data_IF_827246519610
#
_entry.id   IF_827246519610
#
_cell.length_a   1.000
_cell.length_b   1.000
_cell.length_c   1.000
_cell.angle_alpha   90.00
_cell.angle_beta   90.00
_cell.angle_gamma   90.00
#
_symmetry.space_group_name_H-M   'P 1'
#
loop_
_entity.id
_entity.type
_entity.pdbx_description
1 polymer ?
#
# COMPACT_ATOMS: atom_id res chain seq x y z
N UNK A 1 4.11 -12.49 15.21
CA UNK A 1 4.90 -11.43 14.76
C UNK A 1 5.88 -11.71 14.52
N UNK A 2 7.02 -11.02 15.37
CA UNK A 2 8.42 -10.92 15.40
C UNK A 2 8.86 -12.30 14.99
N UNK A 3 8.39 -13.67 15.31
CA UNK A 3 9.26 -14.90 14.89
C UNK A 3 8.13 -15.18 13.10
N UNK A 4 7.35 -14.80 12.57
CA UNK A 4 7.02 -14.82 11.28
C UNK A 4 7.93 -14.08 10.03
N UNK A 5 8.01 -12.62 10.96
CA UNK A 5 8.44 -11.44 9.98
C UNK A 5 10.16 -12.12 10.57
N UNK A 6 10.46 -12.52 11.40
CA UNK A 6 11.78 -12.90 11.29
C UNK A 6 11.97 -14.50 10.34
N UNK A 7 10.90 -15.19 10.17
CA UNK A 7 10.96 -16.38 9.19
C UNK A 7 10.97 -15.96 7.39
N UNK A 8 10.00 -14.98 7.75
CA UNK A 8 10.08 -14.22 5.90
C UNK A 8 11.58 -13.66 5.28
N UNK A 9 12.02 -12.78 6.36
CA UNK A 9 13.52 -12.24 6.30
C UNK A 9 14.39 -13.62 5.88
N UNK A 10 14.98 -14.16 6.99
CA UNK A 10 15.50 -15.11 6.34
C UNK A 10 15.33 -16.27 5.13
N UNK A 11 14.06 -16.29 4.63
CA UNK A 11 13.73 -16.92 2.94
C UNK A 11 14.20 -15.70 1.89
N UNK A 12 14.68 -14.74 2.58
CA UNK A 12 15.12 -14.15 1.34
C UNK A 12 16.08 -14.00 0.88
N UNK A 13 16.70 -15.02 -0.20
CA UNK A 13 17.65 -15.09 -0.39
C UNK A 13 18.78 -13.64 -1.36
N UNK A 14 20.18 -13.91 -0.94
CA UNK A 14 20.65 -12.74 -1.08
C UNK A 14 20.84 -11.55 -2.23
N UNK A 15 20.57 -12.74 -3.87
CA UNK A 15 20.49 -12.11 -4.95
C UNK A 15 19.31 -11.05 -5.59
N UNK A 16 18.26 -11.75 -4.50
CA UNK A 16 16.97 -10.74 -4.04
C UNK A 16 17.06 -9.80 -3.58
N UNK A 17 17.64 -9.40 -2.49
CA UNK A 17 17.80 -8.33 -1.39
C UNK A 17 18.80 -6.73 -2.14
N UNK A 18 17.70 -6.08 -1.93
CA UNK A 18 18.38 -4.34 -2.73
C UNK A 18 19.79 -4.55 -2.31
N UNK A 19 20.90 -4.61 -2.90
CA UNK A 19 22.26 -4.01 -3.03
C UNK A 19 22.32 -2.33 -3.19
N UNK A 20 22.67 -1.42 -2.08
CA UNK A 20 22.64 -0.54 -1.81
C UNK A 20 24.38 -0.24 -2.36
N UNK A 21 24.55 0.95 -3.22
CA UNK A 21 25.64 1.31 -3.38
C UNK A 21 27.00 1.19 -2.24
N UNK A 22 26.51 1.71 -0.80
CA UNK A 22 27.17 1.34 -0.12
C UNK A 22 27.86 0.17 0.46
N UNK A 23 27.28 -0.85 -0.57
CA UNK A 23 27.31 -2.64 -0.74
C UNK A 23 26.67 -2.83 0.21
N UNK A 24 25.79 -2.56 1.45
CA UNK A 24 24.56 -3.30 2.47
C UNK A 24 23.38 -3.05 1.51
N UNK A 25 22.95 -4.32 2.20
CA UNK A 25 21.34 -4.48 1.85
C UNK A 25 20.16 -3.46 2.72
N UNK A 26 19.06 -2.91 1.96
CA UNK A 26 18.28 -2.23 2.25
C UNK A 26 17.54 -3.43 3.27
N UNK A 27 17.04 -4.50 3.17
CA UNK A 27 16.27 -5.15 3.96
C UNK A 27 16.88 -5.94 5.11
N UNK A 28 18.51 -5.91 5.05
CA UNK A 28 19.18 -6.27 6.74
C UNK A 28 19.37 -5.14 7.45
N UNK A 29 19.27 -3.45 6.58
CA UNK A 29 19.19 -2.41 7.81
C UNK A 29 17.85 -2.31 8.31
N UNK A 30 16.60 -2.49 7.66
CA UNK A 30 15.68 -2.53 8.11
C UNK A 30 15.01 -3.66 9.03
N UNK A 31 15.63 -4.97 8.90
CA UNK A 31 15.39 -5.90 9.87
C UNK A 31 16.13 -5.75 10.56
N UNK A 32 17.32 -5.02 10.87
CA UNK A 32 17.88 -4.94 12.08
C UNK A 32 17.32 -4.02 12.85
N UNK A 33 17.00 -2.83 12.22
CA UNK A 33 16.02 -1.85 12.99
C UNK A 33 14.77 -2.29 13.65
N UNK A 34 14.05 -2.78 13.03
CA UNK A 34 12.74 -3.07 13.21
C UNK A 34 12.71 -4.32 14.37
N UNK A 35 13.93 -5.43 15.03
CA UNK A 35 13.68 -6.18 16.22
C UNK A 35 13.20 -5.25 16.96
N UNK A 36 13.93 -3.97 17.44
CA UNK A 36 13.65 -3.25 18.32
C UNK A 36 12.47 -2.60 18.62
N UNK A 37 11.08 -2.31 17.56
CA UNK A 37 10.21 -1.84 17.36
C UNK A 37 9.44 -2.57 18.41
N UNK A 38 8.33 -2.05 19.07
CA UNK A 38 7.31 -2.97 20.10
C UNK A 38 5.81 -3.58 18.93
N UNK A 39 5.94 -2.64 17.89
CA UNK A 39 4.30 -2.80 17.48
C UNK A 39 4.82 -3.17 15.64
N UNK A 40 3.92 -4.13 14.82
CA UNK A 40 4.25 -4.25 13.54
C UNK A 40 3.75 -2.53 12.83
N UNK A 41 4.61 -2.20 11.86
CA UNK A 41 5.05 -1.24 11.35
C UNK A 41 5.40 -1.33 9.78
N UNK A 42 4.69 -0.74 8.47
CA UNK A 42 5.24 -1.17 7.22
C UNK A 42 6.68 -1.58 6.78
N UNK A 43 7.72 -0.66 7.89
CA UNK A 43 9.10 -1.81 7.79
C UNK A 43 9.17 -3.49 7.40
N UNK A 44 8.22 -3.34 8.16
CA UNK A 44 8.24 -5.00 8.37
C UNK A 44 7.41 -6.24 6.62
N UNK A 45 7.52 -4.87 6.10
CA UNK A 45 6.90 -5.48 4.40
C UNK A 45 8.07 -4.81 3.69
N UNK A 46 9.46 -4.01 4.07
CA UNK A 46 10.24 -3.65 3.54
C UNK A 46 10.45 -2.52 2.67
N UNK A 47 8.96 -1.36 3.08
CA UNK A 47 8.75 -0.74 2.72
C UNK A 47 9.84 0.69 3.18
N UNK A 48 10.32 1.48 2.59
CA UNK A 48 10.66 2.84 2.65
C UNK A 48 9.74 3.66 2.46
N UNK A 49 9.70 4.57 3.41
CA UNK A 49 8.90 6.01 3.28
C UNK A 49 9.88 6.74 3.21
N UNK A 50 10.35 7.72 1.97
CA UNK A 50 10.94 8.25 1.77
C UNK A 50 11.49 9.74 2.14
N UNK A 51 9.90 10.13 2.87
CA UNK A 51 9.60 11.44 3.33
C UNK A 51 9.56 11.21 4.87
N UNK A 52 9.74 9.89 5.70
CA UNK A 52 10.01 9.75 6.71
C UNK A 52 11.92 10.13 7.40
N UNK A 53 12.09 10.91 7.81
CA UNK A 53 13.31 11.57 8.26
C UNK A 53 14.14 10.36 8.95
N UNK A 54 13.26 9.92 10.10
CA UNK A 54 13.72 8.83 10.89
C UNK A 54 14.52 7.90 10.34
N UNK A 55 13.05 7.20 9.42
CA UNK A 55 14.36 5.74 8.46
C UNK A 55 15.30 6.36 7.46
N UNK A 56 14.93 7.58 7.21
CA UNK A 56 15.90 7.84 6.09
C UNK A 56 17.24 7.71 6.33
N UNK A 57 17.45 8.36 7.73
CA UNK A 57 18.78 8.40 9.18
C UNK A 57 19.12 6.94 9.49
N UNK A 58 18.68 6.08 8.87
CA UNK A 58 19.48 4.33 8.86
C UNK A 58 20.59 4.33 8.14
N UNK A 59 20.29 5.24 6.55
CA UNK A 59 21.15 4.86 5.51
C UNK A 59 22.55 6.30 5.57
N UNK A 60 23.23 5.59 5.11
CA UNK A 60 24.20 7.04 4.75
C UNK A 60 23.89 8.01 3.66
N UNK A 61 24.55 9.14 3.41
CA UNK A 61 24.15 9.82 1.81
C UNK A 61 23.83 9.24 0.94
N UNK A 62 25.40 8.95 0.40
CA UNK A 62 25.14 7.81 -0.44
C UNK A 62 23.93 6.87 -0.92
N UNK A 63 23.70 5.92 0.12
CA UNK A 63 22.52 4.97 -0.01
C UNK A 63 21.39 6.24 -0.16
N UNK A 64 20.81 7.13 0.68
CA UNK A 64 19.76 8.26 0.75
C UNK A 64 19.48 8.73 -0.73
N UNK A 65 20.78 8.62 -1.14
CA UNK A 65 20.75 9.66 -2.77
C UNK A 65 20.46 8.71 -3.68
N UNK A 66 20.65 7.46 -3.40
CA UNK A 66 20.81 6.48 -4.73
C UNK A 66 18.54 5.87 -3.93
N UNK A 67 18.56 6.13 -2.74
CA UNK A 67 16.91 5.73 -2.53
C UNK A 67 16.08 6.79 -3.40
N UNK A 68 16.26 7.71 -3.32
CA UNK A 68 15.38 8.76 -3.66
C UNK A 68 15.75 8.95 -5.12
N UNK A 69 16.73 8.61 -6.02
CA UNK A 69 16.76 8.80 -7.51
C UNK A 69 16.47 7.36 -8.32
N UNK A 70 16.86 6.36 -7.67
CA UNK A 70 16.74 5.13 -8.55
C UNK A 70 15.57 4.67 -8.73
N UNK A 71 15.39 4.09 -9.78
CA UNK A 71 14.26 3.69 -10.45
C UNK A 71 12.73 4.35 -10.05
N UNK A 72 12.82 5.98 -9.65
CA UNK A 72 11.66 6.42 -9.14
C UNK A 72 10.65 6.22 -10.79
N UNK A 73 9.47 5.54 -10.29
CA UNK A 73 8.54 5.37 -11.19
C UNK A 73 7.12 6.78 -11.07
N UNK A 74 6.70 7.30 -12.82
CA UNK A 74 6.37 8.72 -12.45
C UNK A 74 5.16 8.80 -11.63
N UNK A 75 4.98 9.60 -10.45
CA UNK A 75 3.86 9.37 -10.16
C UNK A 75 2.37 9.18 -10.69
N UNK A 76 1.55 7.55 -10.21
CA UNK A 76 0.45 7.33 -10.92
C UNK A 76 -0.71 8.33 -10.76
N UNK A 77 -1.08 8.48 -12.12
CA UNK A 77 -2.27 9.67 -12.84
C UNK A 77 -3.38 9.28 -12.61
N UNK A 78 -4.37 9.83 -11.42
CA UNK A 78 -5.27 9.22 -11.17
C UNK A 78 -6.50 10.24 -12.29
N UNK A 79 -6.96 9.66 -13.15
CA UNK A 79 -8.48 10.81 -13.28
C UNK A 79 -9.44 11.54 -12.85
N UNK A 80 -9.69 12.22 -12.75
CA UNK A 80 -9.72 13.70 -11.66
C UNK A 80 -11.44 13.10 -11.53
N UNK A 81 -12.32 11.94 -12.78
CA UNK A 81 -13.43 11.71 -12.38
C UNK A 81 -13.10 10.43 -11.51
N UNK A 82 -12.56 9.47 -11.58
CA UNK A 82 -11.85 8.73 -10.57
C UNK A 82 -11.80 9.20 -9.41
N UNK A 83 -10.83 10.27 -9.29
CA UNK A 83 -11.09 10.49 -7.82
C UNK A 83 -12.34 11.33 -7.18
N UNK A 84 -13.32 12.19 -8.19
CA UNK A 84 -14.22 12.14 -7.53
C UNK A 84 -15.14 11.02 -7.17
N UNK A 85 -15.05 10.02 -8.02
CA UNK A 85 -16.09 8.57 -7.84
C UNK A 85 -15.55 8.29 -6.42
N UNK A 86 -14.00 8.08 -6.78
CA UNK A 86 -13.19 7.42 -5.02
C UNK A 86 -13.90 8.74 -3.83
N UNK A 87 -13.72 9.72 -3.90
CA UNK A 87 -14.05 10.92 -2.66
C UNK A 87 -15.29 10.45 -2.62
N UNK A 88 -16.64 10.35 -3.54
CA UNK A 88 -18.09 9.62 -2.65
C UNK A 88 -17.77 9.19 -1.58
N UNK A 89 -16.91 7.92 -1.41
CA UNK A 89 -16.83 7.29 -0.63
C UNK A 89 -16.63 7.41 1.45
N UNK A 90 -15.65 9.22 0.91
CA UNK A 90 -15.64 10.33 2.02
C UNK A 90 -16.64 10.37 3.11
N UNK A 91 -17.29 9.79 2.90
CA UNK A 91 -19.04 9.52 3.95
C UNK A 91 -18.82 9.62 5.85
N UNK A 92 -18.99 10.60 6.10
CA UNK A 92 -18.64 10.41 8.02
C UNK A 92 -19.34 9.60 8.95
N UNK A 93 -20.54 8.94 8.41
CA UNK A 93 -21.21 7.98 8.83
C UNK A 93 -21.41 6.69 8.45
N UNK A 94 -21.09 5.81 9.47
CA UNK A 94 -21.61 4.26 8.62
C UNK A 94 -23.12 3.86 8.02
N UNK A 95 -23.84 4.51 8.12
CA UNK A 95 -25.27 4.45 7.74
C UNK A 95 -25.08 5.35 6.26
N UNK A 96 -24.64 6.70 6.26
CA UNK A 96 -24.21 6.99 4.74
C UNK A 96 -23.42 6.26 3.86
N UNK A 97 -22.09 5.53 4.56
CA UNK A 97 -21.26 4.92 3.41
C UNK A 97 -22.17 3.63 3.56
N UNK A 98 -22.78 3.08 4.24
CA UNK A 98 -23.80 1.55 3.61
C UNK A 98 -24.71 2.38 2.99
N UNK A 99 -25.56 3.24 2.78
CA UNK A 99 -26.30 3.65 1.63
C UNK A 99 -25.33 4.22 0.19
N UNK A 100 -24.99 4.35 0.27
CA UNK A 100 -23.70 4.66 -0.88
C UNK A 100 -23.19 3.14 -1.40
N UNK A 101 -22.82 2.27 -0.82
CA UNK A 101 -22.64 0.91 -1.46
C UNK A 101 -23.42 0.27 -2.30
N UNK A 102 -24.67 0.46 -1.15
CA UNK A 102 -26.01 -0.47 -1.89
C UNK A 102 -26.66 0.28 -2.38
N UNK A 103 -26.43 1.53 -2.67
CA UNK A 103 -26.86 2.29 -4.26
C UNK A 103 -26.32 1.54 -5.40
N UNK A 104 -25.34 1.03 -4.73
CA UNK A 104 -24.29 0.38 -6.20
C UNK A 104 -23.12 0.76 -7.00
N UNK A 105 -23.15 1.03 -8.38
CA UNK A 105 -22.28 1.18 -9.39
C UNK A 105 -23.41 1.14 -10.23
N UNK A 106 -23.46 2.05 -11.51
CA UNK A 106 -24.08 2.24 -12.44
C UNK A 106 -23.58 2.09 -13.25
N UNK A 107 -22.95 0.41 -14.01
CA UNK A 107 -22.11 -0.22 -15.30
C UNK A 107 -22.46 -0.92 -15.94
N UNK A 108 -23.76 -0.28 -16.74
CA UNK A 108 -24.85 -1.44 -17.22
C UNK A 108 -23.87 -2.15 -18.37
N UNK A 109 -23.17 -1.61 -19.10
CA UNK A 109 -22.02 -3.01 -19.74
C UNK A 109 -20.45 -2.83 -19.33
N UNK A 110 -20.03 -3.50 -18.82
CA UNK A 110 -18.34 -3.52 -18.09
C UNK A 110 -17.75 -3.33 -19.16
N UNK A 111 -16.48 -2.72 -19.32
CA UNK A 111 -15.28 -2.62 -20.37
C UNK A 111 -14.08 -2.72 -19.15
N UNK A 112 -13.38 -3.84 -19.28
CA UNK A 112 -11.98 -3.95 -18.10
C UNK A 112 -11.17 -2.98 -18.60
N UNK A 113 -11.03 -2.22 -19.06
CA UNK A 113 -10.43 -0.94 -19.39
C UNK A 113 -10.91 0.30 -18.66
N UNK A 114 -12.11 0.50 -19.31
CA UNK A 114 -12.47 1.70 -18.53
C UNK A 114 -13.13 1.59 -16.75
N UNK A 115 -13.63 0.70 -16.57
CA UNK A 115 -14.72 0.45 -15.63
C UNK A 115 -13.81 -0.61 -14.13
N UNK A 116 -12.72 -1.00 -14.94
CA UNK A 116 -12.12 -1.82 -13.20
C UNK A 116 -11.69 -1.25 -12.44
N UNK A 117 -11.21 0.04 -12.42
CA UNK A 117 -10.77 1.18 -11.15
C UNK A 117 -11.94 1.25 -10.01
N UNK A 118 -13.53 1.73 -10.73
CA UNK A 118 -14.35 1.93 -10.51
C UNK A 118 -15.04 0.69 -9.47
N UNK A 119 -14.80 0.08 -10.25
CA UNK A 119 -15.69 -1.71 -9.97
C UNK A 119 -14.83 -1.72 -8.63
N UNK A 120 -13.60 -1.88 -9.12
CA UNK A 120 -12.91 -2.13 -7.63
C UNK A 120 -12.69 -1.14 -6.41
N UNK A 121 -12.62 -0.36 -6.33
CA UNK A 121 -13.09 0.94 -5.26
C UNK A 121 -14.54 0.51 -4.84
N UNK A 122 -15.61 0.28 -5.77
CA UNK A 122 -16.66 -0.31 -4.87
C UNK A 122 -16.73 -1.58 -4.22
N UNK A 123 -15.86 -2.31 -4.86
CA UNK A 123 -15.78 -3.60 -4.12
C UNK A 123 -14.73 -3.88 -2.70
N UNK A 124 -13.72 -2.69 -2.72
CA UNK A 124 -12.87 -2.34 -1.32
C UNK A 124 -14.00 -2.37 -0.70
N UNK A 125 -14.11 -0.62 -0.92
CA UNK A 125 -15.76 -0.03 0.47
C UNK A 125 -16.27 -1.16 0.83
N UNK A 126 -17.24 -2.10 -0.22
CA UNK A 126 -18.23 -3.18 0.16
C UNK A 126 -18.49 -4.16 1.32
N UNK A 127 -16.57 -4.58 1.24
CA UNK A 127 -16.15 -5.43 2.05
C UNK A 127 -15.88 -4.89 3.15
N UNK A 128 -15.12 -3.24 3.29
CA UNK A 128 -14.85 -3.12 4.98
C UNK A 128 -15.80 -2.67 5.61
N UNK A 129 -17.42 -2.35 4.77
CA UNK A 129 -18.73 -2.26 5.48
C UNK A 129 -19.33 -3.68 6.25
N UNK A 130 -18.99 -4.87 5.51
CA UNK A 130 -19.73 -6.34 6.06
C UNK A 130 -18.74 -6.87 7.06
N UNK A 131 -17.42 -6.11 7.00
CA UNK A 131 -16.89 -6.63 8.12
C UNK A 131 -17.24 -5.90 9.72
N UNK A 132 -16.95 -7.34 10.91
CA UNK A 132 -18.18 -6.85 11.96
C UNK A 132 -17.01 -5.86 13.12
N UNK A 133 -16.20 -5.28 12.78
CA UNK A 133 -15.14 -4.16 13.41
C UNK A 133 -15.35 -2.66 13.43
N UNK A 134 -16.62 -2.52 11.87
CA UNK A 134 -17.03 -1.30 11.44
C UNK A 134 -18.59 -0.84 12.39
N UNK A 135 -19.09 -1.89 12.97
CA UNK A 135 -20.14 -1.73 13.54
C UNK A 135 -19.97 -1.62 14.72
N UNK A 136 -18.96 -1.56 14.93
CA UNK A 136 -18.35 -1.49 17.08
C UNK A 136 -17.94 0.22 16.96
N UNK A 137 -17.09 1.00 16.17
CA UNK A 137 -16.79 2.49 16.29
C UNK A 137 -15.45 2.45 15.83
N UNK A 138 -14.56 0.90 15.86
CA UNK A 138 -13.25 1.41 15.93
C UNK A 138 -13.06 2.41 14.53
N UNK A 139 -11.87 2.71 14.43
CA UNK A 139 -11.23 3.76 13.45
C UNK A 139 -10.80 3.25 12.02
N UNK A 140 -11.62 3.54 11.08
CA UNK A 140 -11.43 3.18 9.62
C UNK A 140 -9.99 2.86 9.34
N UNK A 141 -8.93 3.95 10.13
CA UNK A 141 -7.57 4.46 9.74
C UNK A 141 -6.90 3.20 9.49
N UNK A 142 -7.23 1.67 10.34
CA UNK A 142 -6.60 0.43 10.78
C UNK A 142 -6.60 -0.37 9.86
N UNK A 143 -7.75 -0.40 8.66
CA UNK A 143 -8.18 -1.56 7.55
C UNK A 143 -7.24 -0.98 6.52
N UNK A 144 -7.14 0.50 6.13
CA UNK A 144 -6.04 0.89 5.44
C UNK A 144 -4.52 0.40 5.34
N UNK A 145 -3.92 0.33 6.41
CA UNK A 145 -2.94 -0.17 6.53
C UNK A 145 -2.07 -1.55 6.59
N UNK A 146 -3.50 -2.38 6.56
CA UNK A 146 -3.81 -4.06 6.51
C UNK A 146 -3.88 -4.67 5.31
N UNK A 147 -4.80 -3.55 4.21
CA UNK A 147 -4.91 -4.05 2.87
C UNK A 147 -3.69 -3.48 1.74
N UNK A 148 -2.84 -4.19 1.51
CA UNK A 148 -2.06 -3.72 0.52
C UNK A 148 -2.57 -3.33 -0.98
N UNK A 149 -2.86 -2.14 -0.81
CA UNK A 149 -3.72 -1.84 -2.22
C UNK A 149 -2.53 -1.82 -3.20
N UNK A 150 -2.61 -3.10 -4.06
CA UNK A 150 -1.33 -2.89 -5.26
C UNK A 150 -2.06 -2.26 -6.50
N UNK A 151 -1.56 -0.85 -6.48
CA UNK A 151 -2.03 -1.04 -8.52
C UNK A 151 -1.08 -1.61 -9.02
N UNK A 152 -1.51 -2.61 -9.70
CA UNK A 152 -0.68 -3.64 -11.25
C UNK A 152 -1.43 -2.90 -11.91
N UNK A 153 -0.06 -2.20 -12.63
CA UNK A 153 -0.11 -1.73 -14.33
C UNK A 153 0.12 -2.46 -14.89
N UNK A 154 -0.73 -3.15 -15.72
CA UNK A 154 0.14 -4.71 -16.63
C UNK A 154 0.35 -3.90 -17.84
N UNK A 155 1.86 -3.91 -17.85
CA UNK A 155 2.58 -3.13 -19.06
C UNK A 155 2.73 -4.71 -19.91
N UNK A 156 2.33 -4.68 -20.80
CA UNK A 156 1.85 -5.38 -21.97
C UNK A 156 3.47 -5.59 -22.81
N UNK A 157 3.94 -6.47 -22.64
CA UNK A 157 4.83 -6.68 -23.94
C UNK A 157 3.98 -7.12 -24.90
N UNK A 158 4.80 -5.97 -25.84
CA UNK A 158 4.55 -5.91 -27.55
C UNK A 158 6.62 -6.28 -27.57
N UNK A 159 6.61 -7.28 -28.73
CA UNK A 159 8.18 -7.91 -28.48
C UNK A 159 8.44 -6.89 -30.10
#
# INVERSE_FOLDING_TARGET
>A
MKAEYSERYHKIRPENKWKLPSGKFAEDILYEYTLNLEYESYLHSFIIDTSDETIMNLFNDLDRHHINTYNILPEPQVDDKLLDFLLRYREKTPQGLRKLINAGIDLPSYDSQRDFDYHYIHEVFSHLTISPAVSHGHSMWIYLSTTQISFYKNSGKIG
#
